data_IF_548191515632
#
_entry.id   IF_548191515632
#
_cell.length_a   1.000
_cell.length_b   1.000
_cell.length_c   1.000
_cell.angle_alpha   90.00
_cell.angle_beta   90.00
_cell.angle_gamma   90.00
#
_symmetry.space_group_name_H-M   'P 1'
#
loop_
_entity.id
_entity.type
_entity.pdbx_description
1 polymer ?
#
# COMPACT_ATOMS: atom_id res chain seq x y z
N UNK A 1 -0.84 -13.20 21.46
CA UNK A 1 -0.61 -13.19 20.14
C UNK A 1 0.66 -12.41 20.38
N UNK A 2 1.93 -12.70 20.13
CA UNK A 2 2.69 -11.43 20.41
C UNK A 2 3.58 -10.83 19.06
N UNK A 3 4.07 -9.88 19.11
CA UNK A 3 4.78 -9.05 18.27
C UNK A 3 5.13 -8.98 16.65
N UNK A 4 5.59 -10.32 16.87
CA UNK A 4 6.56 -11.31 16.13
C UNK A 4 5.46 -11.43 14.96
N UNK A 5 3.98 -12.41 15.56
CA UNK A 5 3.15 -12.78 14.88
C UNK A 5 2.54 -11.87 14.08
N UNK A 6 2.09 -10.72 15.23
CA UNK A 6 1.31 -9.72 13.90
C UNK A 6 2.20 -8.81 12.91
N UNK A 7 3.86 -8.66 13.35
CA UNK A 7 4.65 -8.27 12.64
C UNK A 7 4.62 -9.27 10.89
N UNK A 8 4.37 -10.42 11.26
CA UNK A 8 4.36 -11.20 9.93
C UNK A 8 2.79 -11.27 9.43
N UNK A 9 1.78 -11.25 10.28
CA UNK A 9 0.59 -11.12 9.83
C UNK A 9 0.75 -9.65 8.76
N UNK A 10 1.44 -8.73 9.60
CA UNK A 10 1.26 -7.20 8.79
C UNK A 10 2.52 -7.61 7.25
N UNK A 11 3.35 -7.93 7.47
CA UNK A 11 4.27 -8.33 5.94
C UNK A 11 3.41 -8.88 5.18
N UNK A 12 2.58 -10.28 5.57
CA UNK A 12 1.74 -10.59 4.64
C UNK A 12 0.41 -9.59 3.97
N UNK A 13 -0.17 -8.97 4.35
CA UNK A 13 -1.15 -8.12 3.99
C UNK A 13 -0.15 -7.03 2.80
N UNK A 14 0.84 -6.48 3.36
CA UNK A 14 1.36 -5.85 2.36
C UNK A 14 1.68 -6.46 1.30
N UNK A 15 2.50 -8.00 1.02
CA UNK A 15 2.39 -8.77 0.01
C UNK A 15 1.49 -8.80 -0.62
N UNK A 16 0.21 -9.20 -0.23
CA UNK A 16 -0.93 -9.13 -1.20
C UNK A 16 -0.95 -7.62 -2.11
N UNK A 17 -0.75 -6.82 -1.14
CA UNK A 17 -0.66 -4.96 -2.25
C UNK A 17 0.47 -5.52 -3.36
N UNK A 18 1.12 -6.01 -3.02
CA UNK A 18 2.50 -5.81 -3.94
C UNK A 18 2.16 -6.56 -4.92
N UNK A 19 1.87 -8.27 -4.50
CA UNK A 19 1.29 -8.79 -5.79
C UNK A 19 0.49 -8.30 -6.64
N UNK A 20 -0.56 -7.74 -5.95
CA UNK A 20 -1.83 -7.31 -6.66
C UNK A 20 -1.42 -5.99 -7.94
N UNK A 21 -0.03 -4.99 -7.10
CA UNK A 21 0.33 -4.21 -8.34
C UNK A 21 1.11 -4.56 -8.88
N UNK A 22 1.92 -5.55 -9.23
CA UNK A 22 3.05 -6.57 -9.67
C UNK A 22 2.12 -7.22 -10.86
N UNK A 23 0.92 -7.41 -10.64
CA UNK A 23 -0.06 -8.68 -11.28
C UNK A 23 -1.59 -7.96 -12.26
N UNK A 24 -1.74 -6.62 -11.67
CA UNK A 24 -2.83 -6.07 -12.00
C UNK A 24 -4.00 -6.82 -11.69
N UNK A 25 -3.87 -7.24 -9.91
CA UNK A 25 -5.21 -8.53 -9.83
C UNK A 25 -5.80 -7.19 -8.27
N UNK A 26 -6.94 -7.17 -8.94
CA UNK A 26 -7.79 -6.11 -8.33
C UNK A 26 -8.09 -7.14 -6.91
N UNK A 27 -8.42 -8.38 -7.05
CA UNK A 27 -8.79 -9.25 -6.06
C UNK A 27 -7.71 -9.31 -4.59
N UNK A 28 -6.39 -9.35 -5.28
CA UNK A 28 -5.10 -8.95 -4.50
C UNK A 28 -5.54 -8.46 -3.23
N UNK A 29 -5.71 -6.63 -3.98
CA UNK A 29 -5.81 -5.77 -3.34
C UNK A 29 -6.41 -5.39 -2.72
N UNK A 30 -7.59 -6.19 -2.90
CA UNK A 30 -8.78 -6.36 -1.80
C UNK A 30 -8.33 -6.94 -0.84
N UNK A 31 -7.51 -8.13 -0.54
CA UNK A 31 -7.14 -8.72 0.47
C UNK A 31 -5.82 -7.76 1.53
N UNK A 32 -5.55 -6.91 0.99
CA UNK A 32 -4.67 -5.81 1.74
C UNK A 32 -5.79 -4.76 2.17
N UNK A 33 -6.27 -4.36 1.71
CA UNK A 33 -7.47 -2.87 1.99
C UNK A 33 -8.26 -3.34 2.52
N UNK A 34 -8.87 -2.81 3.58
CA UNK A 34 -9.82 -2.28 4.27
C UNK A 34 -11.13 -1.63 3.34
N UNK A 35 -11.82 -2.21 3.04
CA UNK A 35 -12.91 -1.48 2.46
C UNK A 35 -13.20 0.03 2.35
N UNK A 36 -13.22 0.78 3.62
CA UNK A 36 -13.09 2.30 3.78
C UNK A 36 -12.04 3.08 3.60
N UNK A 37 -10.84 2.36 3.18
CA UNK A 37 -9.87 2.86 3.32
C UNK A 37 -9.72 3.47 2.36
N UNK A 38 -8.32 4.45 2.13
CA UNK A 38 -8.18 6.03 1.51
C UNK A 38 -6.73 6.29 1.12
N UNK A 39 -6.79 6.66 -0.07
CA UNK A 39 -5.51 6.97 -0.67
C UNK A 39 -5.21 8.69 -0.44
N UNK A 40 -4.02 9.74 -0.45
CA UNK A 40 -4.21 10.67 0.26
C UNK A 40 -2.56 10.76 -0.27
N UNK A 41 -2.02 11.83 -1.40
CA UNK A 41 -1.09 11.87 -1.93
C UNK A 41 -0.84 13.05 -2.67
N UNK A 42 0.60 13.09 -3.03
CA UNK A 42 0.62 14.22 -3.88
C UNK A 42 1.70 13.47 -5.14
N UNK A 43 1.12 13.44 -6.49
CA UNK A 43 2.52 13.27 -7.83
C UNK A 43 2.67 14.67 -8.34
N UNK A 44 4.01 15.37 -8.14
CA UNK A 44 4.02 16.91 -7.79
C UNK A 44 3.40 17.66 -7.54
N UNK A 45 2.64 18.09 -7.90
CA UNK A 45 1.98 19.49 -7.41
C UNK A 45 0.07 19.41 -7.13
N UNK A 46 0.27 17.78 -7.53
CA UNK A 46 -1.39 17.26 -7.84
C UNK A 46 -1.41 16.61 -6.32
N UNK A 47 -2.77 16.98 -5.81
CA UNK A 47 -2.93 16.55 -4.31
C UNK A 47 -4.06 15.62 -5.02
N UNK A 48 -4.16 14.26 -4.95
CA UNK A 48 -4.67 12.67 -4.51
C UNK A 48 -5.43 12.87 -3.43
N UNK A 49 -6.31 12.63 -3.55
CA UNK A 49 -7.22 12.25 -2.10
C UNK A 49 -8.54 11.51 -2.89
N UNK A 50 -8.98 10.02 -2.59
CA UNK A 50 -9.47 9.28 -2.72
C UNK A 50 -10.05 7.88 -2.32
N UNK A 51 -11.44 7.45 -1.88
CA UNK A 51 -11.48 6.14 -1.64
C UNK A 51 -10.77 5.16 -2.11
N UNK A 52 -10.32 4.00 -1.85
CA UNK A 52 -9.26 2.80 -2.30
C UNK A 52 -9.91 2.59 -3.68
N UNK A 53 -11.22 2.42 -3.91
CA UNK A 53 -11.76 2.41 -5.27
C UNK A 53 -10.80 2.93 -6.58
N UNK A 54 -10.54 4.21 -6.01
CA UNK A 54 -9.02 5.01 -6.77
C UNK A 54 -8.21 4.38 -7.44
N UNK A 55 -7.71 3.67 -6.57
CA UNK A 55 -6.70 2.49 -6.84
C UNK A 55 -6.85 1.38 -7.76
N UNK A 56 -8.26 0.62 -7.48
CA UNK A 56 -8.81 -0.61 -8.23
C UNK A 56 -9.15 0.08 -9.47
N UNK A 57 -9.55 1.37 -9.52
CA UNK A 57 -9.68 1.91 -11.48
C UNK A 57 -8.78 1.71 -12.14
N UNK A 58 -7.56 2.68 -11.28
CA UNK A 58 -6.32 2.82 -11.94
C UNK A 58 -5.57 1.61 -12.42
N UNK A 59 -5.75 0.62 -11.56
CA UNK A 59 -4.82 -0.43 -11.98
C UNK A 59 -5.42 -1.70 -13.02
N UNK A 60 -7.31 -1.09 -12.93
CA UNK A 60 -7.79 -2.08 -13.79
C UNK A 60 -7.14 -1.69 -15.65
N UNK A 61 -7.13 0.20 -15.91
CA UNK A 61 -6.00 -0.17 -16.98
C UNK A 61 -4.81 0.17 -17.07
N UNK A 62 -3.99 0.56 -15.81
CA UNK A 62 -2.44 0.49 -15.80
C UNK A 62 -1.95 -0.83 -15.22
N UNK A 63 -0.94 -0.46 -15.75
CA UNK A 63 -0.03 -1.81 -14.65
C UNK A 63 1.24 -0.92 -14.53
N UNK A 64 2.16 -1.63 -13.20
CA UNK A 64 3.28 -1.12 -13.01
C UNK A 64 4.92 -2.22 -13.84
N UNK A 65 5.44 -0.71 -14.16
CA UNK A 65 6.96 -1.24 -15.33
C UNK A 65 7.26 -2.98 -14.56
N UNK A 66 7.55 -3.20 -15.46
CA UNK A 66 8.40 -4.78 -14.94
C UNK A 66 9.62 -4.83 -13.81
N UNK A 67 10.34 -3.86 -13.91
CA UNK A 67 11.52 -3.48 -12.40
C UNK A 67 10.56 -3.47 -11.30
N UNK A 68 9.67 -2.90 -11.48
CA UNK A 68 8.88 -2.86 -9.60
C UNK A 68 9.01 -3.81 -8.62
N UNK A 69 9.76 -3.14 -7.74
CA UNK A 69 9.35 -3.83 -6.10
C UNK A 69 8.96 -3.10 -5.06
N UNK A 70 8.53 -3.36 -4.39
CA UNK A 70 8.36 -3.34 -2.95
C UNK A 70 8.80 -3.71 -1.75
N UNK A 71 9.55 -2.95 -1.29
CA UNK A 71 10.49 -3.05 -0.08
C UNK A 71 9.48 -2.48 1.68
N UNK A 72 9.59 -3.28 2.39
CA UNK A 72 9.41 -2.97 3.26
C UNK A 72 10.15 -2.17 4.00
N UNK A 73 11.00 -1.28 4.91
CA UNK A 73 11.67 -0.56 5.44
C UNK A 73 11.32 0.08 7.00
N UNK A 74 10.09 -0.52 7.56
CA UNK A 74 10.15 -0.30 8.96
C UNK A 74 8.35 -0.81 9.25
N UNK A 75 8.26 -1.28 10.19
CA UNK A 75 6.48 -1.62 10.74
C UNK A 75 6.54 -1.20 12.33
N UNK A 76 6.12 -0.23 12.70
CA UNK A 76 5.85 0.00 14.33
C UNK A 76 4.45 -0.01 14.76
N UNK A 77 3.96 -1.20 15.67
CA UNK A 77 2.83 -1.54 16.14
C UNK A 77 2.22 -1.37 17.16
N UNK A 78 1.72 -0.72 17.45
CA UNK A 78 1.11 -0.52 19.19
C UNK A 78 -0.32 -1.18 19.14
N UNK A 79 -0.85 -2.15 19.84
CA UNK A 79 -1.65 -2.70 20.04
C UNK A 79 -2.40 -3.60 18.71
N UNK A 80 -3.73 -2.39 18.52
CA UNK A 80 -4.31 -2.87 17.45
C UNK A 80 -4.33 -1.72 15.77
N UNK A 81 -3.39 -1.22 16.32
CA UNK A 81 -3.30 -0.20 14.98
C UNK A 81 -1.00 -0.61 14.45
N UNK A 82 -1.28 0.21 13.72
CA UNK A 82 0.36 0.00 12.76
C UNK A 82 0.93 0.93 11.57
N UNK A 83 1.90 1.51 11.81
CA UNK A 83 2.62 2.04 10.86
C UNK A 83 3.57 1.16 9.88
N UNK A 84 3.55 1.46 8.54
CA UNK A 84 4.48 0.60 7.87
C UNK A 84 5.32 1.77 7.10
N UNK A 85 6.58 1.46 6.79
CA UNK A 85 6.96 2.52 5.42
C UNK A 85 7.52 1.26 4.66
N UNK A 86 7.34 1.66 3.07
CA UNK A 86 7.25 0.98 2.42
C UNK A 86 8.09 1.45 1.02
N UNK A 87 9.13 0.94 0.58
CA UNK A 87 9.81 1.46 -0.62
C UNK A 87 8.67 1.21 -1.96
N UNK A 88 8.33 1.80 -2.79
CA UNK A 88 8.20 1.16 -3.82
C UNK A 88 8.89 1.57 -5.01
N UNK A 89 10.06 0.98 -5.86
CA UNK A 89 10.67 1.22 -6.90
C UNK A 89 9.93 1.15 -8.84
N UNK A 90 10.51 1.98 -9.12
CA UNK A 90 10.01 1.96 -11.08
C UNK A 90 8.51 2.02 -11.17
N UNK A 91 7.83 3.37 -9.84
CA UNK A 91 6.58 3.61 -10.04
C UNK A 91 6.42 5.22 -10.57
N UNK A 92 6.99 5.91 -10.23
CA UNK A 92 7.26 7.29 -10.24
C UNK A 92 8.76 7.73 -10.05
N UNK A 93 9.76 6.85 -10.08
CA UNK A 93 11.00 6.59 -9.62
C UNK A 93 10.40 5.74 -8.61
N UNK A 94 11.60 6.21 -7.21
CA UNK A 94 11.14 5.45 -5.89
C UNK A 94 10.09 6.11 -5.39
N UNK A 95 8.98 5.94 -5.03
CA UNK A 95 8.06 6.26 -4.18
C UNK A 95 8.10 5.84 -2.53
N UNK A 96 8.15 6.37 -1.69
CA UNK A 96 7.87 6.22 0.05
C UNK A 96 5.96 6.29 0.19
N UNK A 97 5.86 5.17 0.27
CA UNK A 97 4.17 5.17 0.93
C UNK A 97 4.09 4.72 2.88
N UNK A 98 3.52 5.47 3.28
CA UNK A 98 3.38 5.21 5.11
C UNK A 98 1.93 4.99 4.72
N UNK A 99 2.05 3.00 5.08
CA UNK A 99 0.55 2.84 5.08
C UNK A 99 0.42 2.76 6.80
N UNK A 100 -1.05 2.80 6.93
CA UNK A 100 -1.65 2.79 8.00
C UNK A 100 -2.37 1.80 8.08
N UNK A 101 -2.28 0.78 9.69
CA UNK A 101 -2.83 -0.71 9.61
C UNK A 101 -3.69 -0.53 10.77
N UNK A 102 -4.86 -1.33 10.47
CA UNK A 102 -5.95 -1.41 11.68
C UNK A 102 -5.97 -3.20 11.67
N UNK A 103 -5.62 -3.79 12.92
CA UNK A 103 -6.21 -5.49 13.52
C UNK A 103 -7.93 -5.49 14.02
N UNK A 104 -8.27 -5.87 12.68
CA UNK A 104 -10.00 -6.02 12.45
C UNK A 104 -10.21 -7.39 13.05
N UNK A 105 -10.86 -7.76 13.99
CA UNK A 105 -10.74 -9.29 14.33
C UNK A 105 -9.42 -9.77 14.11
N UNK A 106 -9.09 -10.84 13.63
CA UNK A 106 -7.68 -11.42 13.44
C UNK A 106 -6.66 -11.37 12.54
N UNK A 107 -7.01 -10.03 11.71
CA UNK A 107 -6.39 -9.99 10.52
C UNK A 107 -6.14 -8.73 10.29
N UNK A 108 -5.06 -8.02 9.73
CA UNK A 108 -4.56 -7.01 9.49
C UNK A 108 -5.21 -6.24 8.38
N UNK A 109 -5.20 -4.63 8.19
CA UNK A 109 -5.90 -4.36 6.64
C UNK A 109 -5.56 -2.76 6.73
N UNK A 110 -4.98 -2.59 5.42
CA UNK A 110 -4.02 -1.55 5.24
C UNK A 110 -5.49 -0.30 5.21
N UNK A 111 -5.45 0.27 6.36
CA UNK A 111 -6.91 1.96 5.84
C UNK A 111 -6.50 3.07 5.26
N UNK A 112 -5.34 3.63 5.13
CA UNK A 112 -4.96 4.77 4.54
C UNK A 112 -3.29 4.32 3.90
N UNK A 113 -3.24 4.65 2.41
CA UNK A 113 -1.91 4.76 1.79
C UNK A 113 -1.21 6.09 1.74
N UNK A 114 -0.54 7.30 1.72
CA UNK A 114 -0.18 8.28 1.59
C UNK A 114 1.34 8.07 1.16
N UNK A 115 1.18 9.34 0.24
CA UNK A 115 2.92 9.48 -0.41
C UNK A 115 2.82 10.85 -1.20
N UNK A 116 4.09 11.01 -1.51
CA UNK A 116 4.77 12.22 -1.81
C UNK A 116 5.56 11.66 -3.14
N UNK A 117 4.81 11.91 -4.58
CA UNK A 117 5.80 11.40 -5.50
C UNK A 117 6.25 12.39 -6.83
N UNK A 118 6.95 12.65 -7.09
CA UNK A 118 7.56 13.14 -8.19
C UNK A 118 6.51 12.83 -9.71
N UNK A 119 6.09 13.59 -10.73
CA UNK A 119 5.60 13.44 -11.95
C UNK A 119 6.42 12.55 -12.29
N UNK A 120 5.59 11.43 -13.55
CA UNK A 120 6.51 10.49 -14.29
C UNK A 120 7.54 11.94 -15.21
N UNK A 121 8.93 11.46 -15.86
CA UNK A 121 9.16 12.38 -16.57
C UNK A 121 9.15 11.51 -18.06
N UNK A 122 9.16 12.27 -18.92
CA UNK A 122 9.35 12.23 -20.46
C UNK A 122 10.12 12.15 -20.85
#
# INVERSE_FOLDING_TARGET
>A
MTAITDERAIRETIDHYSNGMKSADVASLKNAFHELAILCGYIGDELIAAPIQGLYDWVESNSVPEGYTCTVLGIEITGRVATAKVRETDLHGDVIDHFHLLKVGDRWWIVSKIWDAEPVEE
#
